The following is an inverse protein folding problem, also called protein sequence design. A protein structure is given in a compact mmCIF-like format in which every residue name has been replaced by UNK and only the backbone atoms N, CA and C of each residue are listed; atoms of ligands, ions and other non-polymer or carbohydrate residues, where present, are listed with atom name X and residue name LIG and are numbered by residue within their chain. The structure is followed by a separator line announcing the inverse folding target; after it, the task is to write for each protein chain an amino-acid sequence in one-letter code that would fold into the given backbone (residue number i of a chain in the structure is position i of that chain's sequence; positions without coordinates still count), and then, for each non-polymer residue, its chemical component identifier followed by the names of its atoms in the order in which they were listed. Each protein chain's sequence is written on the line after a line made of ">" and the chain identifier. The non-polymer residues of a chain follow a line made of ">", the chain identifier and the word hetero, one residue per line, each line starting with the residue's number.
data_IF_749707188392
#
_entry.id   IF_749707188392
#
_cell.length_a   1.000
_cell.length_b   1.000
_cell.length_c   1.000
_cell.angle_alpha   90.00
_cell.angle_beta   90.00
_cell.angle_gamma   90.00
#
_symmetry.space_group_name_H-M   'P 1'
#
loop_
_entity.id
_entity.type
_entity.pdbx_description
1 polymer ?
2 non-polymer ?
3 non-polymer ?
4 non-polymer ?
5 water ?
#
# COMPACT_ATOMS: atom_id res chain seq x y z
N UNK A 1 -14.89 -7.68 5.31
CA UNK A 1 -15.27 -6.29 5.28
C UNK A 1 -14.01 -5.39 5.33
N UNK A 2 -14.07 -4.25 4.64
CA UNK A 2 -12.95 -3.25 4.68
C UNK A 2 -13.18 -2.36 5.88
N UNK A 3 -12.32 -2.50 6.88
CA UNK A 3 -12.53 -1.86 8.20
C UNK A 3 -11.61 -0.69 8.52
N UNK A 4 -10.64 -0.40 7.64
CA UNK A 4 -9.81 0.79 7.87
C UNK A 4 -9.20 1.27 6.57
N UNK A 5 -8.71 2.49 6.61
CA UNK A 5 -7.62 2.92 5.67
C UNK A 5 -6.33 2.35 6.24
N UNK A 6 -5.68 1.47 5.55
CA UNK A 6 -4.41 0.87 5.99
C UNK A 6 -3.26 1.81 5.65
N UNK A 7 -3.19 2.29 4.43
CA UNK A 7 -2.07 3.17 4.09
C UNK A 7 -2.34 3.95 2.82
N UNK A 8 -1.56 5.03 2.68
CA UNK A 8 -1.49 5.82 1.43
C UNK A 8 -0.14 5.51 0.79
N UNK A 9 -0.14 5.02 -0.44
CA UNK A 9 1.09 4.73 -1.17
C UNK A 9 1.53 5.96 -1.94
N UNK A 10 2.73 6.44 -1.64
CA UNK A 10 3.26 7.71 -2.15
C UNK A 10 4.55 7.40 -2.88
N UNK A 11 4.60 7.67 -4.17
CA UNK A 11 5.78 7.46 -5.04
C UNK A 11 6.72 8.62 -4.97
N UNK A 12 8.01 8.30 -4.86
CA UNK A 12 9.04 9.34 -4.78
C UNK A 12 10.28 8.86 -5.53
N UNK A 13 11.05 9.83 -5.97
CA UNK A 13 12.30 9.51 -6.70
C UNK A 13 13.38 9.05 -5.72
N UNK A 14 13.41 9.61 -4.52
CA UNK A 14 14.49 9.36 -3.54
C UNK A 14 13.88 9.09 -2.17
N UNK A 15 13.84 7.83 -1.82
CA UNK A 15 13.19 7.42 -0.55
C UNK A 15 13.83 8.13 0.63
N UNK A 16 15.18 8.18 0.71
CA UNK A 16 15.81 8.80 1.90
C UNK A 16 15.45 10.28 2.00
N UNK A 17 15.39 11.01 0.90
CA UNK A 17 15.07 12.44 0.96
C UNK A 17 13.62 12.60 1.40
N UNK A 18 12.74 11.76 0.86
CA UNK A 18 11.29 11.94 1.13
C UNK A 18 11.00 11.53 2.58
N UNK A 19 11.57 10.45 3.08
CA UNK A 19 11.49 10.06 4.51
C UNK A 19 11.90 11.26 5.39
N UNK A 20 13.03 11.89 5.06
CA UNK A 20 13.53 13.03 5.85
C UNK A 20 12.54 14.18 5.80
N UNK A 21 11.94 14.43 4.64
CA UNK A 21 10.93 15.48 4.50
C UNK A 21 9.81 15.24 5.53
N UNK A 22 9.28 14.02 5.55
CA UNK A 22 8.14 13.69 6.45
C UNK A 22 8.58 13.80 7.93
N UNK A 23 9.80 13.39 8.25
CA UNK A 23 10.31 13.48 9.63
C UNK A 23 10.48 14.96 10.04
N UNK A 24 11.19 15.72 9.21
CA UNK A 24 11.51 17.12 9.52
C UNK A 24 10.23 17.93 9.61
N UNK A 25 9.27 17.69 8.71
CA UNK A 25 8.13 18.61 8.55
C UNK A 25 7.07 18.30 9.60
N UNK A 26 6.78 17.02 9.76
CA UNK A 26 5.63 16.57 10.57
C UNK A 26 6.02 15.81 11.83
N UNK A 27 7.26 15.42 11.94
CA UNK A 27 7.74 14.58 13.08
C UNK A 27 7.38 13.12 12.91
N UNK A 28 6.97 12.68 11.73
CA UNK A 28 6.67 11.25 11.49
C UNK A 28 7.96 10.45 11.46
N UNK A 29 7.97 9.33 12.16
CA UNK A 29 9.17 8.50 12.18
C UNK A 29 8.98 7.24 11.35
N UNK A 30 10.10 6.63 10.97
CA UNK A 30 10.10 5.36 10.21
C UNK A 30 9.63 4.22 11.12
N UNK A 31 8.55 3.57 10.75
CA UNK A 31 8.07 2.35 11.43
C UNK A 31 8.83 1.14 10.91
N UNK A 32 9.07 1.05 9.62
CA UNK A 32 9.69 -0.11 8.95
C UNK A 32 10.20 0.28 7.58
N UNK A 33 11.26 -0.36 7.13
CA UNK A 33 11.75 -0.20 5.75
C UNK A 33 11.96 -1.60 5.20
N UNK A 34 11.79 -1.75 3.90
CA UNK A 34 12.09 -3.03 3.26
C UNK A 34 12.12 -2.85 1.77
N UNK A 35 12.73 -3.82 1.10
CA UNK A 35 12.74 -3.83 -0.38
C UNK A 35 11.87 -5.00 -0.81
N UNK A 36 11.03 -4.77 -1.81
CA UNK A 36 10.16 -5.83 -2.37
C UNK A 36 10.59 -5.95 -3.82
N UNK A 37 11.39 -6.97 -4.11
CA UNK A 37 11.94 -7.11 -5.46
C UNK A 37 10.81 -7.47 -6.45
N UNK A 38 9.86 -8.31 -6.07
CA UNK A 38 8.71 -8.70 -6.94
C UNK A 38 7.99 -7.41 -7.39
N UNK A 39 7.67 -6.54 -6.44
CA UNK A 39 6.90 -5.29 -6.73
C UNK A 39 7.82 -4.24 -7.37
N UNK A 40 9.14 -4.31 -7.19
CA UNK A 40 10.11 -3.33 -7.68
C UNK A 40 10.12 -2.02 -6.90
N UNK A 41 10.10 -2.11 -5.58
CA UNK A 41 10.09 -0.88 -4.74
C UNK A 41 11.04 -1.06 -3.56
N UNK A 42 11.62 0.07 -3.13
CA UNK A 42 12.22 0.26 -1.78
C UNK A 42 11.17 1.05 -1.03
N UNK A 43 10.82 0.63 0.15
CA UNK A 43 9.64 1.19 0.87
C UNK A 43 10.03 1.61 2.27
N UNK A 44 9.38 2.66 2.74
CA UNK A 44 9.38 3.02 4.17
C UNK A 44 7.93 3.19 4.57
N UNK A 45 7.55 2.58 5.68
CA UNK A 45 6.24 2.79 6.33
C UNK A 45 6.40 3.76 7.49
N UNK A 46 5.59 4.80 7.51
CA UNK A 46 5.54 5.76 8.61
C UNK A 46 4.17 5.59 9.27
N UNK A 47 4.11 5.21 10.55
CA UNK A 47 2.83 5.00 11.23
C UNK A 47 2.28 6.34 11.69
N UNK A 48 1.05 6.66 11.30
CA UNK A 48 0.43 7.92 11.68
C UNK A 48 -0.52 7.72 12.86
N UNK A 49 -1.25 6.62 12.91
CA UNK A 49 -2.21 6.41 14.01
C UNK A 49 -2.59 4.95 14.07
N UNK A 50 -3.15 4.55 15.22
CA UNK A 50 -3.83 3.26 15.29
C UNK A 50 -5.30 3.43 14.91
N UNK A 51 -5.98 2.33 14.60
CA UNK A 51 -7.38 2.35 14.15
C UNK A 51 -8.31 1.46 14.99
N UNK A 52 -9.57 1.80 14.88
CA UNK A 52 -10.65 1.23 15.74
C UNK A 52 -10.84 -0.27 15.43
N UNK A 53 -10.38 -0.81 14.31
CA UNK A 53 -10.44 -2.27 14.02
C UNK A 53 -9.24 -3.04 14.56
N UNK A 54 -8.36 -2.40 15.34
CA UNK A 54 -7.16 -3.02 15.92
C UNK A 54 -5.95 -2.87 15.05
N UNK A 55 -6.10 -2.29 13.85
CA UNK A 55 -4.97 -2.08 13.00
C UNK A 55 -4.38 -0.67 13.13
N UNK A 56 -3.75 -0.23 12.05
CA UNK A 56 -3.06 1.06 12.04
C UNK A 56 -3.10 1.64 10.62
N UNK A 57 -2.77 2.94 10.56
CA UNK A 57 -2.74 3.67 9.28
C UNK A 57 -1.36 4.21 9.08
N UNK A 58 -0.83 4.05 7.88
CA UNK A 58 0.55 4.38 7.54
C UNK A 58 0.62 5.24 6.28
N UNK A 59 1.73 5.96 6.15
CA UNK A 59 2.21 6.42 4.83
C UNK A 59 3.20 5.38 4.35
N UNK A 60 2.98 4.91 3.12
CA UNK A 60 3.88 3.95 2.48
C UNK A 60 4.67 4.70 1.41
N UNK A 61 5.91 5.08 1.70
CA UNK A 61 6.74 5.80 0.69
C UNK A 61 7.46 4.77 -0.15
N UNK A 62 7.47 4.97 -1.47
CA UNK A 62 7.94 3.97 -2.42
C UNK A 62 8.85 4.66 -3.43
N UNK A 63 10.08 4.14 -3.50
CA UNK A 63 10.99 4.51 -4.61
C UNK A 63 11.17 3.29 -5.48
N UNK A 64 11.13 3.42 -6.82
CA UNK A 64 11.27 2.24 -7.64
C UNK A 64 12.70 1.69 -7.62
N UNK A 65 12.83 0.36 -7.72
CA UNK A 65 14.16 -0.30 -7.81
C UNK A 65 14.56 -0.36 -9.28
N UNK A 66 13.62 -0.15 -10.20
CA UNK A 66 13.85 -0.26 -11.67
C UNK A 66 12.79 0.55 -12.39
N UNK A 67 13.12 1.05 -13.57
CA UNK A 67 12.17 1.86 -14.36
C UNK A 67 11.02 0.96 -14.81
N UNK A 68 11.30 -0.30 -15.13
CA UNK A 68 10.29 -1.24 -15.67
C UNK A 68 9.58 -1.90 -14.48
N UNK A 69 8.75 -1.12 -13.81
CA UNK A 69 8.03 -1.55 -12.59
C UNK A 69 6.76 -0.72 -12.55
N UNK A 70 5.79 -1.14 -11.75
CA UNK A 70 4.56 -0.34 -11.57
C UNK A 70 4.90 1.10 -11.17
N UNK A 71 5.67 1.29 -10.10
CA UNK A 71 6.01 2.65 -9.60
C UNK A 71 6.97 3.35 -10.55
N UNK A 72 7.96 2.64 -11.12
CA UNK A 72 8.88 3.32 -12.06
C UNK A 72 8.14 3.92 -13.26
N UNK A 73 7.18 3.19 -13.80
CA UNK A 73 6.41 3.66 -14.99
C UNK A 73 5.51 4.80 -14.56
N UNK A 74 4.87 4.65 -13.41
CA UNK A 74 4.01 5.73 -12.92
C UNK A 74 4.79 7.03 -12.67
N UNK A 75 5.97 6.97 -12.03
CA UNK A 75 6.75 8.17 -11.70
C UNK A 75 7.19 8.87 -13.00
N UNK A 76 7.63 8.06 -13.95
CA UNK A 76 8.11 8.58 -15.25
C UNK A 76 7.00 9.40 -15.91
N UNK A 77 5.75 8.95 -15.83
CA UNK A 77 4.59 9.57 -16.47
C UNK A 77 4.07 10.74 -15.64
N UNK A 78 4.02 10.63 -14.30
CA UNK A 78 3.19 11.55 -13.50
C UNK A 78 4.04 12.39 -12.54
N UNK A 79 5.28 12.02 -12.28
CA UNK A 79 6.12 12.63 -11.24
C UNK A 79 5.63 12.19 -9.86
N UNK A 80 6.32 12.68 -8.85
CA UNK A 80 6.10 12.22 -7.46
C UNK A 80 4.67 12.56 -7.06
N UNK A 81 4.12 11.71 -6.17
CA UNK A 81 2.77 11.97 -5.63
C UNK A 81 2.07 10.71 -5.19
N UNK A 82 0.81 10.84 -4.90
CA UNK A 82 0.03 9.68 -4.43
C UNK A 82 -0.13 8.66 -5.55
N UNK A 83 0.24 7.43 -5.28
CA UNK A 83 0.21 6.30 -6.20
C UNK A 83 -1.00 5.41 -5.95
N UNK A 84 -1.35 5.13 -4.70
CA UNK A 84 -2.48 4.22 -4.45
C UNK A 84 -3.02 4.46 -3.04
N UNK A 85 -4.21 3.93 -2.77
CA UNK A 85 -4.73 3.92 -1.39
C UNK A 85 -4.98 2.46 -1.02
N UNK A 86 -4.87 2.10 0.25
CA UNK A 86 -5.02 0.71 0.71
C UNK A 86 -6.01 0.68 1.86
N UNK A 87 -6.92 -0.27 1.76
CA UNK A 87 -7.93 -0.60 2.80
C UNK A 87 -7.52 -1.89 3.47
N UNK A 88 -7.68 -1.90 4.80
CA UNK A 88 -7.44 -3.11 5.58
C UNK A 88 -8.68 -3.95 5.82
N UNK A 89 -8.43 -5.25 5.88
CA UNK A 89 -9.48 -6.26 6.11
C UNK A 89 -8.86 -7.42 6.86
N UNK A 90 -9.71 -8.14 7.59
CA UNK A 90 -9.27 -9.38 8.27
C UNK A 90 -9.24 -10.54 7.30
N UNK A 91 -9.78 -10.40 6.08
CA UNK A 91 -9.83 -11.55 5.14
C UNK A 91 -9.78 -11.04 3.72
N UNK A 92 -8.57 -10.75 3.27
CA UNK A 92 -8.38 -10.18 1.92
C UNK A 92 -8.87 -11.19 0.88
N UNK A 93 -8.65 -12.48 1.10
CA UNK A 93 -9.11 -13.49 0.10
C UNK A 93 -10.62 -13.37 -0.11
N UNK A 94 -11.40 -13.34 0.95
CA UNK A 94 -12.88 -13.32 0.87
C UNK A 94 -13.35 -11.99 0.30
N UNK A 95 -12.76 -10.86 0.73
CA UNK A 95 -13.21 -9.54 0.23
C UNK A 95 -12.82 -9.39 -1.23
N UNK A 96 -11.67 -9.91 -1.64
CA UNK A 96 -11.26 -9.85 -3.05
C UNK A 96 -12.21 -10.71 -3.91
N UNK A 97 -12.63 -11.88 -3.42
CA UNK A 97 -13.59 -12.69 -4.21
C UNK A 97 -14.94 -11.98 -4.34
N UNK A 98 -15.42 -11.33 -3.28
CA UNK A 98 -16.68 -10.58 -3.35
C UNK A 98 -16.59 -9.46 -4.37
N UNK A 99 -15.47 -8.73 -4.37
CA UNK A 99 -15.30 -7.60 -5.31
C UNK A 99 -15.13 -8.12 -6.75
N UNK A 100 -14.40 -9.22 -6.93
CA UNK A 100 -14.30 -9.85 -8.27
C UNK A 100 -15.72 -10.12 -8.81
N UNK A 101 -16.59 -10.58 -7.94
CA UNK A 101 -17.98 -10.95 -8.33
C UNK A 101 -18.83 -9.74 -8.68
N UNK A 102 -18.36 -8.52 -8.44
CA UNK A 102 -19.03 -7.28 -8.86
C UNK A 102 -18.52 -6.79 -10.19
N UNK A 103 -17.49 -7.41 -10.77
CA UNK A 103 -16.97 -7.05 -12.10
C UNK A 103 -15.84 -6.07 -12.03
N UNK A 104 -15.39 -5.74 -10.80
CA UNK A 104 -14.16 -4.93 -10.64
C UNK A 104 -12.95 -5.84 -10.83
N UNK A 105 -12.01 -5.45 -11.69
CA UNK A 105 -10.82 -6.28 -11.95
C UNK A 105 -9.94 -6.38 -10.69
N UNK A 106 -9.74 -7.59 -10.23
CA UNK A 106 -8.78 -7.93 -9.15
C UNK A 106 -7.49 -8.40 -9.81
N UNK A 107 -6.40 -7.70 -9.56
CA UNK A 107 -5.16 -7.87 -10.35
C UNK A 107 -4.48 -9.22 -10.00
N UNK A 108 -4.60 -9.75 -8.79
CA UNK A 108 -3.90 -11.03 -8.47
C UNK A 108 -4.93 -12.16 -8.36
N UNK A 109 -4.69 -13.38 -8.87
CA UNK A 109 -5.62 -14.51 -8.49
C UNK A 109 -5.67 -14.73 -6.97
N UNK A 110 -4.51 -14.66 -6.35
CA UNK A 110 -4.26 -15.02 -4.93
C UNK A 110 -3.44 -13.86 -4.36
N UNK A 111 -3.75 -13.42 -3.14
CA UNK A 111 -2.96 -12.32 -2.55
C UNK A 111 -1.45 -12.58 -2.52
N UNK A 112 -0.66 -11.52 -2.73
CA UNK A 112 0.81 -11.51 -2.80
C UNK A 112 1.37 -10.88 -1.54
N UNK A 113 2.68 -10.95 -1.36
CA UNK A 113 3.29 -10.40 -0.11
C UNK A 113 3.38 -8.88 -0.21
N UNK A 114 2.98 -8.20 0.84
CA UNK A 114 3.17 -6.76 0.97
C UNK A 114 4.12 -6.45 2.13
N UNK A 115 3.98 -5.26 2.69
CA UNK A 115 4.84 -4.80 3.82
C UNK A 115 4.65 -5.71 5.04
N UNK A 116 5.77 -6.04 5.71
CA UNK A 116 5.67 -6.69 7.06
C UNK A 116 4.86 -7.99 6.99
N UNK A 117 5.11 -8.76 5.93
CA UNK A 117 4.50 -10.09 5.73
C UNK A 117 3.02 -10.05 5.39
N UNK A 118 2.45 -8.86 5.21
CA UNK A 118 1.02 -8.76 4.91
C UNK A 118 0.70 -9.50 3.61
N UNK A 119 -0.60 -9.70 3.36
CA UNK A 119 -1.09 -10.30 2.10
C UNK A 119 -2.00 -9.27 1.41
N UNK A 120 -1.71 -9.01 0.14
CA UNK A 120 -2.28 -7.82 -0.54
C UNK A 120 -2.82 -8.24 -1.91
N UNK A 121 -3.74 -7.45 -2.41
CA UNK A 121 -4.14 -7.53 -3.82
C UNK A 121 -4.51 -6.14 -4.23
N UNK A 122 -4.75 -5.92 -5.50
CA UNK A 122 -5.08 -4.59 -6.02
C UNK A 122 -6.26 -4.67 -6.97
N UNK A 123 -7.00 -3.59 -7.01
CA UNK A 123 -8.14 -3.37 -7.91
C UNK A 123 -7.68 -2.44 -9.02
N UNK A 124 -8.10 -2.69 -10.25
CA UNK A 124 -7.64 -1.87 -11.39
C UNK A 124 -8.18 -0.45 -11.27
N UNK A 125 -7.33 0.59 -11.40
CA UNK A 125 -7.77 1.95 -11.21
C UNK A 125 -8.86 2.39 -12.16
N UNK A 126 -8.85 1.83 -13.38
CA UNK A 126 -9.91 2.22 -14.33
C UNK A 126 -11.28 1.67 -13.91
N UNK A 127 -11.36 0.70 -13.01
CA UNK A 127 -12.60 0.19 -12.42
C UNK A 127 -12.99 0.91 -11.12
N UNK A 128 -12.12 1.79 -10.64
CA UNK A 128 -12.27 2.42 -9.31
C UNK A 128 -12.29 3.94 -9.45
N UNK A 129 -12.80 4.49 -10.58
CA UNK A 129 -12.81 5.96 -10.76
C UNK A 129 -11.40 6.54 -10.59
N UNK A 130 -10.36 5.89 -11.13
CA UNK A 130 -9.02 6.44 -11.28
C UNK A 130 -8.13 6.24 -10.07
N UNK A 131 -8.60 5.49 -9.08
CA UNK A 131 -7.79 5.23 -7.86
C UNK A 131 -7.27 3.80 -7.84
N UNK A 132 -5.97 3.61 -7.92
CA UNK A 132 -5.42 2.26 -7.73
C UNK A 132 -5.64 1.88 -6.26
N UNK A 133 -6.36 0.82 -6.04
CA UNK A 133 -6.90 0.48 -4.70
C UNK A 133 -6.32 -0.85 -4.27
N UNK A 134 -5.67 -0.85 -3.12
CA UNK A 134 -5.06 -2.04 -2.53
C UNK A 134 -5.95 -2.54 -1.40
N UNK A 135 -6.02 -3.86 -1.26
CA UNK A 135 -6.67 -4.56 -0.13
C UNK A 135 -5.58 -5.30 0.64
N UNK A 136 -5.59 -5.17 1.97
CA UNK A 136 -4.46 -5.74 2.74
C UNK A 136 -5.00 -6.38 4.01
N UNK A 137 -4.46 -7.59 4.25
CA UNK A 137 -4.64 -8.23 5.58
C UNK A 137 -3.26 -8.33 6.27
N UNK A 138 -3.13 -7.70 7.42
CA UNK A 138 -1.88 -7.71 8.19
C UNK A 138 -1.51 -9.13 8.56
N UNK A 139 -0.21 -9.37 8.69
CA UNK A 139 0.32 -10.71 9.01
C UNK A 139 -0.08 -11.08 10.44
N UNK A 140 0.00 -10.11 11.35
CA UNK A 140 -0.44 -10.23 12.75
C UNK A 140 -1.93 -9.88 12.82
N UNK A 141 -2.75 -10.87 13.16
CA UNK A 141 -4.22 -10.70 13.41
C UNK A 141 -4.41 -9.61 14.49
N UNK A 142 -5.48 -8.81 14.36
CA UNK A 142 -5.71 -7.54 15.09
C UNK A 142 -6.92 -7.67 16.02
N UNK A 143 -6.84 -7.11 17.23
CA UNK A 143 -7.92 -7.12 18.26
C UNK A 143 -8.64 -5.77 18.26
N UNK A 144 -9.81 -5.65 17.57
CA UNK A 144 -10.54 -4.37 17.48
C UNK A 144 -10.58 -3.48 18.73
X LIG B 1 0.69 -0.42 -0.78
X LIG C 1 8.71 15.25 -10.33
X LIG C 1 9.11 13.97 -10.85
X LIG C 1 9.89 15.96 -9.85
X LIG C 1 8.07 16.04 -11.36
X LIG C 1 7.81 15.09 -9.25
X LIG D 1 14.12 18.89 12.90
X LIG D 1 14.30 17.70 13.69
X LIG D 1 14.82 19.98 13.54
X LIG D 1 14.66 18.68 11.57
X LIG D 1 12.72 19.21 12.79
X LIG E 1 -3.35 5.19 -10.33
X LIG E 1 -4.26 5.53 -11.24
X LIG E 1 -4.34 5.24 -12.53
X LIG E 1 -3.31 4.48 -12.93
X LIG E 1 -2.20 4.10 -12.06
X LIG E 1 -2.27 4.45 -10.67
X LIG E 1 -1.31 4.15 -9.81
X LIG E 1 -1.25 3.37 -12.75
X LIG E 1 -1.76 3.34 -14.04
X LIG E 1 -2.92 4.03 -14.16
X LIG E 1 -3.72 4.17 -15.42
X LIG E 1 -2.86 4.78 -16.54
X LIG E 1 -2.81 6.20 -16.46
X LIG E 1 -3.52 4.17 -17.75
X LIG E 1 -4.63 4.95 -17.94
X LIG E 1 -4.94 5.43 -19.50
X LIG E 1 -5.70 6.72 -19.25
X LIG E 1 -5.77 4.34 -20.15
X LIG E 1 -3.59 5.58 -20.17
X LIG E 1 -4.00 2.81 -17.30
X LIG E 1 -4.01 2.87 -15.83
X LIG E 1 -3.05 1.75 -17.73
X LIG E 1 -1.79 2.12 -17.18
X LIG E 1 -0.31 1.79 -17.74
X LIG E 1 0.60 3.02 -17.74
X LIG E 1 -0.49 1.20 -19.11
X LIG E 1 0.43 0.76 -16.81
X LIG E 1 -0.26 -0.66 -16.77
X LIG E 1 -1.64 -0.78 -17.36
X LIG E 1 0.71 -1.67 -17.36
X LIG E 1 -0.23 -1.03 -15.21
X LIG E 1 -1.66 -1.26 -13.38
X LIG E 1 -1.04 -0.26 -14.35
X LIG E 1 -2.39 -0.66 -12.24
X LIG E 1 -1.93 -2.67 -13.86
X LIG E 1 -0.31 -1.66 -12.64
X LIG E 1 0.51 -0.58 -12.18
X LIG E 1 -0.31 -2.58 -11.47
X LIG E 1 -0.42 -3.81 -11.60
X LIG E 1 -0.26 -2.12 -10.22
X LIG E 1 -0.36 -2.92 -9.03
X LIG E 1 0.96 -3.26 -8.34
X LIG E 1 1.65 -2.06 -7.75
X LIG E 1 1.22 -0.94 -7.95
X LIG E 1 2.73 -2.24 -7.01
X LIG E 1 3.47 -1.14 -6.40
X LIG E 1 3.01 -0.96 -4.94
X LIG E 1 3.37 -2.11 -3.97
X LIG E 1 2.78 -2.08 -2.62
X LIG E 1 1.93 -1.16 -2.41
X LIG E 1 3.15 -2.92 -1.76
#
# INVERSE_FOLDING_TARGET
>A
SLTRIDHIGIACHDLDATVEFYRATYGFEVFHTEVNEEQGVREAMLKINDTSDGGASYLQLLEPTREDSAVGKWLAKNGEGVHHIAFGTADVDADAADIRDKGVRVLYDEPRRGSMGSRITFLHPKDCHGVLTELVTSAAVESPEH
>B hetero
1 CO CO
>C hetero
1 SO4 S O1 O2 O3 O4
>D hetero
1 SO4 S O1 O2 O3 O4
>E hetero
1 CMX N1A C2A N3A C4A C5A C6A N6A N7A C8A N9A C1B C2B O2B C3B O3B P3B O7A O8A O9A C4B O4B C5B O5B P1A O1A O2A O3A P2A O4A O5A O6A CBP CCP CDP CEP CAP OAP C9P O9P N8P C7P C6P C5P O5P N4P C3P C2P C1 C2 O21 O22
#
